data_IF_306728350954
#
_entry.id   IF_306728350954
#
_cell.length_a   1.000
_cell.length_b   1.000
_cell.length_c   1.000
_cell.angle_alpha   90.00
_cell.angle_beta   90.00
_cell.angle_gamma   90.00
#
_symmetry.space_group_name_H-M   'P 1'
#
loop_
_entity.id
_entity.type
_entity.pdbx_description
1 polymer ?
#
# COMPACT_ATOMS: atom_id res chain seq x y z
N UNK A 1 -11.74 -25.57 61.92
CA UNK A 1 -10.43 -26.52 61.31
C UNK A 1 -11.19 -26.80 60.25
N UNK A 2 -11.81 -25.98 58.82
CA UNK A 2 -11.83 -25.85 57.65
C UNK A 2 -11.14 -25.07 56.66
N UNK A 3 -10.44 -24.27 57.08
CA UNK A 3 -9.91 -23.15 56.42
C UNK A 3 -8.45 -23.15 56.22
N UNK A 4 -7.95 -24.48 56.26
CA UNK A 4 -6.16 -24.57 55.89
C UNK A 4 -6.47 -25.69 55.25
N UNK A 5 -7.12 -26.60 55.03
CA UNK A 5 -6.91 -27.01 53.54
C UNK A 5 -7.37 -26.48 52.38
N UNK A 6 -7.86 -25.65 51.53
CA UNK A 6 -7.70 -24.67 50.52
C UNK A 6 -6.68 -24.23 50.00
N UNK A 7 -5.90 -23.74 51.19
CA UNK A 7 -4.37 -23.15 51.02
C UNK A 7 -3.44 -23.95 50.65
N UNK A 8 -3.32 -25.25 50.77
CA UNK A 8 -2.82 -26.23 50.86
C UNK A 8 -2.85 -26.98 48.91
N UNK A 9 -4.38 -27.00 48.98
CA UNK A 9 -4.38 -27.76 47.16
C UNK A 9 -4.16 -26.79 46.25
N UNK A 10 -3.96 -25.38 46.18
CA UNK A 10 -3.62 -24.53 45.37
C UNK A 10 -1.83 -24.32 45.07
N UNK A 11 -1.57 -24.32 46.41
CA UNK A 11 0.16 -24.47 45.95
C UNK A 11 0.71 -26.16 45.31
N UNK A 12 -0.21 -26.94 45.84
CA UNK A 12 0.01 -28.23 44.67
C UNK A 12 -0.32 -28.16 43.15
N UNK A 13 -0.99 -27.43 42.76
CA UNK A 13 -1.23 -27.39 41.11
C UNK A 13 -0.19 -26.01 40.98
N UNK A 14 0.11 -24.79 41.78
CA UNK A 14 0.53 -23.88 41.55
C UNK A 14 2.82 -24.72 40.74
N UNK A 15 2.73 -25.92 42.31
CA UNK A 15 4.40 -25.82 41.66
C UNK A 15 4.36 -27.12 40.43
N UNK A 16 3.15 -27.67 40.07
CA UNK A 16 2.80 -28.45 38.40
C UNK A 16 3.20 -27.33 37.07
N UNK A 17 2.66 -26.53 37.32
CA UNK A 17 2.80 -25.01 35.82
C UNK A 17 4.30 -24.65 36.51
N UNK A 18 5.23 -25.00 37.41
CA UNK A 18 6.34 -24.62 37.34
C UNK A 18 7.73 -25.40 36.94
N UNK A 19 7.04 -26.45 36.39
CA UNK A 19 8.01 -27.95 36.49
C UNK A 19 8.14 -28.74 34.55
N UNK A 20 6.94 -27.67 33.70
CA UNK A 20 7.44 -27.61 32.00
C UNK A 20 8.17 -27.33 31.61
N UNK A 21 9.25 -26.37 32.45
CA UNK A 21 9.55 -25.32 30.73
C UNK A 21 11.45 -26.38 31.36
N UNK A 22 11.08 -27.83 31.33
CA UNK A 22 12.76 -28.48 30.58
C UNK A 22 12.62 -29.02 29.65
N UNK A 23 13.18 -28.21 28.22
CA UNK A 23 13.20 -28.49 26.31
C UNK A 23 12.51 -29.24 26.18
N UNK A 24 11.05 -28.74 25.73
CA UNK A 24 10.41 -29.23 24.47
C UNK A 24 11.05 -29.43 23.91
N UNK A 25 10.65 -31.44 23.99
CA UNK A 25 10.90 -31.92 22.70
C UNK A 25 11.08 -31.70 21.39
N UNK A 26 9.86 -30.83 21.00
CA UNK A 26 9.14 -30.61 19.94
C UNK A 26 9.08 -29.51 20.01
N UNK A 27 10.32 -28.47 19.41
CA UNK A 27 10.28 -27.10 19.71
C UNK A 27 9.87 -26.87 18.10
N UNK A 28 8.60 -25.27 18.38
CA UNK A 28 8.19 -24.74 17.22
C UNK A 28 9.13 -24.60 16.27
N UNK A 29 9.12 -24.84 14.72
CA UNK A 29 10.49 -24.39 13.94
C UNK A 29 9.97 -23.35 13.22
N UNK A 30 10.10 -22.28 13.14
CA UNK A 30 10.05 -21.48 12.41
C UNK A 30 10.22 -21.14 11.08
N UNK A 31 10.37 -20.61 9.59
CA UNK A 31 11.01 -20.36 8.55
C UNK A 31 12.28 -19.54 8.74
N UNK A 32 13.28 -19.99 8.10
CA UNK A 32 14.75 -19.32 8.06
C UNK A 32 14.09 -17.83 7.51
N UNK A 33 12.93 -17.69 6.33
CA UNK A 33 12.74 -16.37 6.08
C UNK A 33 12.17 -15.41 7.11
N UNK A 34 11.78 -15.76 8.41
CA UNK A 34 11.28 -15.19 9.23
C UNK A 34 12.87 -14.90 10.08
N UNK A 35 12.57 -13.25 10.08
CA UNK A 35 13.82 -12.65 10.96
C UNK A 35 13.07 -12.81 12.49
N UNK A 36 13.97 -12.50 13.49
CA UNK A 36 14.36 -12.76 14.69
C UNK A 36 13.23 -11.67 15.23
N UNK A 37 13.84 -10.48 14.83
CA UNK A 37 13.36 -8.93 14.81
C UNK A 37 11.56 -8.95 14.85
N UNK A 38 11.53 -9.64 13.80
CA UNK A 38 10.23 -9.35 13.10
C UNK A 38 9.48 -10.30 13.94
N UNK A 39 9.61 -10.92 14.62
CA UNK A 39 8.82 -11.95 15.36
C UNK A 39 8.60 -11.55 16.90
N UNK A 40 10.26 -10.56 17.23
CA UNK A 40 10.08 -9.84 18.59
C UNK A 40 8.93 -8.41 17.85
N UNK A 41 8.70 -8.06 17.11
CA UNK A 41 7.70 -7.03 17.14
C UNK A 41 6.24 -7.36 17.42
N UNK A 42 5.83 -8.89 16.60
CA UNK A 42 4.77 -9.36 16.96
C UNK A 42 4.53 -9.67 18.23
N UNK A 43 5.94 -10.42 19.09
CA UNK A 43 5.24 -10.83 20.47
C UNK A 43 4.98 -9.71 20.89
N UNK A 44 5.77 -8.56 20.74
CA UNK A 44 5.55 -7.35 21.66
C UNK A 44 4.30 -6.50 21.29
N UNK A 45 3.87 -6.75 20.09
CA UNK A 45 2.03 -6.13 20.28
C UNK A 45 1.28 -7.12 20.78
N UNK A 46 1.30 -8.32 20.69
CA UNK A 46 0.52 -9.57 21.52
C UNK A 46 0.26 -9.73 22.96
N UNK A 47 2.32 -9.47 23.76
CA UNK A 47 2.07 -9.02 25.05
C UNK A 47 1.77 -7.68 25.58
N UNK A 48 2.17 -7.27 25.03
CA UNK A 48 1.82 -5.51 25.60
C UNK A 48 1.09 -4.33 25.18
N UNK A 49 0.05 -5.12 24.22
CA UNK A 49 -0.96 -4.10 23.12
C UNK A 49 -1.00 -3.08 22.48
N UNK A 50 -1.16 -2.81 22.00
CA UNK A 50 -1.48 -1.19 20.75
C UNK A 50 -0.76 -0.11 21.62
N UNK A 51 -1.32 -0.24 22.85
CA UNK A 51 -0.71 1.14 23.28
C UNK A 51 0.84 1.53 23.78
N UNK A 52 1.57 0.06 23.53
CA UNK A 52 3.05 -0.10 23.60
C UNK A 52 3.99 0.70 22.54
N UNK A 53 2.62 0.69 21.42
CA UNK A 53 3.20 1.18 20.04
C UNK A 53 4.23 2.23 20.41
N UNK A 54 5.72 2.32 19.95
CA UNK A 54 6.76 3.26 20.12
C UNK A 54 6.19 4.87 18.92
N UNK A 55 5.30 5.95 19.81
CA UNK A 55 5.05 6.96 19.29
C UNK A 55 6.16 8.04 19.47
N UNK A 56 7.10 7.80 19.91
CA UNK A 56 8.44 8.75 20.15
C UNK A 56 8.97 9.30 19.18
N UNK A 57 8.56 9.35 17.75
CA UNK A 57 9.18 9.94 16.69
C UNK A 57 10.06 9.60 15.33
N UNK A 58 10.30 8.22 15.92
CA UNK A 58 11.51 7.83 14.91
C UNK A 58 10.54 6.94 14.09
N UNK A 59 10.12 7.61 13.16
CA UNK A 59 9.91 7.08 11.61
C UNK A 59 10.13 5.60 11.32
N UNK A 60 11.40 5.56 11.53
CA UNK A 60 11.42 3.89 10.73
C UNK A 60 11.32 3.26 11.27
N UNK A 61 11.54 2.77 12.97
CA UNK A 61 11.05 1.84 13.97
C UNK A 61 9.61 1.65 13.90
N UNK A 62 8.81 3.07 13.59
CA UNK A 62 7.13 2.46 14.00
C UNK A 62 7.00 2.38 12.57
N UNK A 63 7.73 2.31 11.60
CA UNK A 63 7.36 1.67 10.33
C UNK A 63 8.04 0.21 9.86
N UNK A 64 8.58 -0.14 10.51
CA UNK A 64 9.36 -1.77 10.57
C UNK A 64 8.18 -2.19 11.49
N UNK A 65 8.03 -1.91 12.51
CA UNK A 65 6.78 -2.65 14.06
C UNK A 65 5.83 -2.80 12.98
N UNK A 66 4.81 -1.96 12.29
CA UNK A 66 3.69 -2.07 11.60
C UNK A 66 4.29 -2.91 10.40
N UNK A 67 4.78 -3.18 9.71
CA UNK A 67 5.44 -3.81 8.58
C UNK A 67 5.52 -5.18 9.20
N UNK A 68 6.18 -5.84 10.15
CA UNK A 68 6.21 -6.74 10.76
C UNK A 68 4.68 -7.31 11.47
N UNK A 69 4.32 -6.22 12.15
CA UNK A 69 2.81 -6.86 12.79
C UNK A 69 2.26 -7.57 11.59
N UNK A 70 1.73 -6.31 10.45
CA UNK A 70 0.88 -6.55 9.49
C UNK A 70 1.23 -7.74 8.67
N UNK A 71 2.18 -8.10 7.79
CA UNK A 71 3.23 -9.93 7.35
C UNK A 71 3.01 -10.84 8.01
N UNK A 72 2.90 -10.72 9.27
CA UNK A 72 2.86 -12.09 10.45
C UNK A 72 1.33 -12.08 10.67
N UNK A 73 1.20 -11.03 11.39
CA UNK A 73 -0.55 -11.46 11.85
C UNK A 73 -1.31 -11.58 10.38
N UNK A 74 -0.97 -11.31 9.12
CA UNK A 74 -1.81 -11.86 8.09
C UNK A 74 -1.45 -13.40 7.67
N UNK A 75 0.08 -13.80 8.40
CA UNK A 75 0.50 -15.31 8.15
C UNK A 75 0.08 -15.46 9.15
N UNK A 76 -0.15 -15.68 10.47
CA UNK A 76 -0.64 -16.38 11.23
C UNK A 76 -2.44 -15.77 11.71
N UNK A 77 -3.13 -15.24 10.63
CA UNK A 77 -4.60 -15.20 10.56
C UNK A 77 -4.82 -13.95 12.08
N UNK A 78 -3.77 -13.47 12.57
CA UNK A 78 -4.16 -12.57 13.63
C UNK A 78 -5.10 -11.06 13.34
N UNK A 79 -6.61 -11.30 12.95
CA UNK A 79 -7.17 -10.24 12.67
C UNK A 79 -7.12 -9.07 12.98
N UNK A 80 -6.96 -8.73 14.80
CA UNK A 80 -7.22 -7.64 15.30
C UNK A 80 -5.39 -7.29 15.32
N UNK A 81 -4.55 -7.91 14.87
CA UNK A 81 -3.45 -7.27 14.22
C UNK A 81 -3.23 -6.65 12.98
N UNK A 82 -4.10 -7.26 11.94
CA UNK A 82 -3.91 -6.80 10.90
C UNK A 82 -4.60 -5.70 10.87
N UNK A 83 -6.41 -5.70 11.29
CA UNK A 83 -7.02 -4.18 11.68
C UNK A 83 -6.22 -3.29 12.29
N UNK A 84 -5.03 -3.09 13.52
CA UNK A 84 -4.76 -2.74 13.71
C UNK A 84 -3.51 -1.87 12.85
N UNK A 85 -2.64 -2.95 12.21
CA UNK A 85 -1.72 -2.25 11.51
C UNK A 85 -2.38 -1.17 10.25
N UNK A 86 -3.27 -1.52 9.91
CA UNK A 86 -3.97 -0.94 8.74
C UNK A 86 -4.34 0.15 9.28
N UNK A 87 -4.93 0.75 10.20
CA UNK A 87 -5.58 1.43 10.65
C UNK A 87 -4.39 2.39 11.06
N UNK A 88 -2.98 1.70 11.36
CA UNK A 88 -2.33 2.65 11.95
C UNK A 88 -1.12 3.36 10.67
N UNK A 89 -1.01 2.57 9.71
CA UNK A 89 -0.55 2.94 8.30
C UNK A 89 -1.42 3.55 7.18
N UNK A 90 -2.84 3.86 7.53
CA UNK A 90 -3.83 4.85 6.80
C UNK A 90 -3.97 5.83 7.71
N UNK A 91 -3.35 6.03 9.29
CA UNK A 91 -3.09 7.41 10.03
C UNK A 91 -1.32 8.05 9.22
N UNK A 92 -0.68 7.22 9.06
CA UNK A 92 0.11 7.53 8.28
C UNK A 92 0.18 8.44 6.58
N UNK A 93 -1.17 8.03 6.43
CA UNK A 93 -1.37 8.93 4.96
C UNK A 93 0.03 9.10 3.97
N UNK A 94 0.37 10.45 3.65
CA UNK A 94 1.21 10.17 2.34
C UNK A 94 2.58 10.35 2.66
N UNK A 95 2.99 9.79 4.20
CA UNK A 95 3.85 9.54 4.90
C UNK A 95 4.51 8.33 4.20
N UNK A 96 3.92 7.02 4.13
CA UNK A 96 3.68 5.90 3.46
C UNK A 96 4.41 5.72 2.15
N UNK A 97 5.84 5.68 1.84
CA UNK A 97 5.99 5.10 0.75
C UNK A 97 5.26 4.64 -0.54
N UNK A 98 4.80 4.87 -1.25
CA UNK A 98 3.29 4.58 -2.20
C UNK A 98 4.02 2.86 -2.83
N UNK A 99 5.42 2.86 -2.85
CA UNK A 99 5.71 1.52 -3.42
C UNK A 99 5.75 0.41 -2.43
N UNK A 100 5.96 0.66 -0.97
CA UNK A 100 5.95 0.25 -0.11
C UNK A 100 3.92 0.21 0.45
N UNK A 101 3.26 0.80 0.10
CA UNK A 101 1.86 0.18 0.25
C UNK A 101 1.32 -0.32 -0.74
N UNK A 102 2.11 -0.58 -2.08
CA UNK A 102 2.04 -1.28 -2.91
C UNK A 102 2.13 -2.92 -2.67
N UNK A 103 3.45 -3.29 -2.14
CA UNK A 103 3.88 -4.30 -1.93
C UNK A 103 3.35 -4.99 -0.90
N UNK A 104 2.95 -3.69 0.08
CA UNK A 104 1.92 -4.38 1.51
C UNK A 104 0.78 -5.10 1.00
N UNK A 105 0.27 -4.42 0.56
CA UNK A 105 -1.26 -4.30 -0.66
C UNK A 105 -0.95 -5.59 -1.34
N UNK A 106 -0.34 -5.95 -2.40
CA UNK A 106 -0.23 -7.39 -2.64
C UNK A 106 -0.09 -8.48 -1.74
N UNK A 107 0.85 -8.23 -0.96
CA UNK A 107 1.41 -9.12 0.03
C UNK A 107 0.44 -9.62 1.35
N UNK A 108 -0.12 -9.11 1.62
CA UNK A 108 -1.17 -9.05 2.51
C UNK A 108 -3.09 -9.02 2.54
N UNK A 109 -3.07 -9.02 0.40
CA UNK A 109 -4.32 -9.14 0.35
C UNK A 109 -5.42 -7.97 0.99
N UNK A 110 -4.81 -6.46 0.69
CA UNK A 110 -5.12 -5.38 1.25
C UNK A 110 -5.68 -4.73 -0.29
N UNK A 111 -6.89 -5.36 -1.03
CA UNK A 111 -6.99 -4.74 -2.46
C UNK A 111 -7.67 -3.42 -2.43
N UNK A 112 -7.96 -2.79 -1.50
CA UNK A 112 -8.58 -1.17 -1.62
C UNK A 112 -6.71 -0.22 -1.48
N UNK A 113 -5.68 -0.95 -1.14
CA UNK A 113 -4.51 -0.24 -0.99
C UNK A 113 -4.04 -0.28 -2.45
N UNK A 114 -4.20 -0.93 -3.53
CA UNK A 114 -3.69 -1.29 -4.74
C UNK A 114 -4.10 0.28 -5.32
N UNK A 115 -4.78 0.51 -5.80
CA UNK A 115 -5.25 1.54 -7.16
C UNK A 115 -4.77 3.13 -6.25
N UNK A 116 -4.91 2.93 -4.79
CA UNK A 116 -4.19 4.38 -4.00
C UNK A 116 -2.89 4.15 -4.54
N UNK A 117 -2.13 2.99 -4.05
CA UNK A 117 -0.55 3.02 -4.16
C UNK A 117 -0.25 3.41 -5.49
N UNK A 118 -0.57 2.42 -6.66
CA UNK A 118 -0.84 2.56 -7.87
C UNK A 118 -0.49 4.24 -8.43
N UNK A 119 -1.88 4.74 -7.95
CA UNK A 119 -1.94 6.49 -8.60
C UNK A 119 -0.83 6.91 -8.11
N UNK A 120 -0.37 6.98 -6.57
CA UNK A 120 0.70 7.50 -6.51
C UNK A 120 2.04 7.30 -6.86
N UNK A 121 2.61 6.29 -7.29
CA UNK A 121 3.54 5.86 -8.17
C UNK A 121 3.46 6.17 -9.60
N UNK A 122 1.98 6.64 -10.14
CA UNK A 122 2.03 6.82 -11.53
C UNK A 122 2.16 8.60 -11.74
N UNK A 123 1.93 8.95 -10.46
CA UNK A 123 2.54 10.53 -10.51
C UNK A 123 3.78 10.96 -10.03
N UNK A 124 4.48 10.17 -9.13
CA UNK A 124 6.00 9.94 -8.94
C UNK A 124 6.89 10.09 -10.64
N UNK A 125 7.83 10.76 -10.29
CA UNK A 125 8.66 11.13 -11.37
C UNK A 125 9.74 9.09 -11.09
N UNK A 126 9.66 8.66 -12.06
CA UNK A 126 9.90 7.23 -12.53
C UNK A 126 12.16 7.76 -11.95
N UNK A 127 12.77 8.61 -12.10
CA UNK A 127 13.67 8.57 -11.83
C UNK A 127 13.75 8.86 -10.00
N UNK A 128 13.03 9.21 -9.33
CA UNK A 128 12.72 9.11 -7.98
C UNK A 128 12.84 7.55 -7.37
N UNK A 129 12.32 6.38 -8.29
CA UNK A 129 12.52 5.14 -8.03
C UNK A 129 13.56 4.46 -7.74
N UNK A 130 14.22 4.34 -6.74
CA UNK A 130 15.65 3.23 -6.46
C UNK A 130 15.50 1.62 -6.93
N UNK A 131 16.46 0.87 -6.65
CA UNK A 131 16.45 -0.71 -6.90
C UNK A 131 15.56 -1.04 -5.39
N UNK A 132 15.49 -0.78 -4.16
CA UNK A 132 14.92 -0.82 -3.54
C UNK A 132 13.14 -0.69 -3.77
N UNK A 133 12.94 0.48 -4.23
CA UNK A 133 11.21 1.11 -4.76
C UNK A 133 10.91 -0.14 -5.32
N UNK A 134 11.98 -0.68 -6.47
CA UNK A 134 11.46 -1.15 -7.55
C UNK A 134 11.25 -2.47 -6.95
N UNK A 135 11.93 -3.03 -6.03
CA UNK A 135 12.03 -3.91 -6.08
C UNK A 135 10.68 -4.49 -4.91
N UNK A 136 10.18 -3.64 -4.28
CA UNK A 136 8.86 -3.58 -3.41
C UNK A 136 7.66 -3.76 -4.21
N UNK A 137 7.76 -3.03 -5.54
CA UNK A 137 6.57 -2.93 -6.34
C UNK A 137 6.68 -4.51 -7.19
N UNK A 138 7.82 -4.86 -7.52
CA UNK A 138 7.98 -6.37 -8.25
C UNK A 138 7.97 -5.86 -9.72
N UNK A 139 8.53 -7.14 -9.93
CA UNK A 139 8.59 -6.68 -11.74
C UNK A 139 7.39 -6.49 -12.23
N UNK A 140 6.67 -7.38 -12.35
CA UNK A 140 5.22 -7.28 -13.09
C UNK A 140 4.43 -6.10 -12.63
N UNK A 141 4.67 -5.32 -11.37
CA UNK A 141 4.26 -3.67 -10.86
C UNK A 141 4.72 -3.04 -11.64
N UNK A 142 5.98 -3.28 -11.88
CA UNK A 142 7.03 -2.40 -12.54
C UNK A 142 6.89 -1.82 -13.98
N UNK A 143 6.25 -3.14 -14.59
CA UNK A 143 6.27 -3.39 -16.36
C UNK A 143 4.87 -2.91 -16.72
N UNK A 144 3.48 -2.44 -15.41
CA UNK A 144 2.60 -2.37 -15.61
C UNK A 144 2.64 -0.46 -15.41
N UNK A 145 3.66 -0.27 -14.05
CA UNK A 145 3.87 0.88 -14.20
C UNK A 145 4.29 1.69 -15.21
N UNK A 146 5.20 1.25 -16.04
CA UNK A 146 6.20 1.81 -16.82
C UNK A 146 5.40 1.72 -18.63
N UNK A 147 3.89 0.83 -18.60
CA UNK A 147 3.52 0.50 -19.51
C UNK A 147 2.58 1.80 -19.90
N UNK A 148 2.07 1.74 -18.38
CA UNK A 148 0.79 3.31 -18.00
C UNK A 148 1.26 4.29 -18.41
N UNK A 149 2.62 4.61 -17.77
CA UNK A 149 3.44 6.25 -18.04
C UNK A 149 3.89 5.94 -19.29
N UNK A 150 4.15 5.49 -20.24
CA UNK A 150 4.18 5.32 -21.77
C UNK A 150 3.09 5.53 -22.57
N UNK A 151 2.11 5.14 -22.07
CA UNK A 151 0.60 5.54 -22.55
C UNK A 151 0.19 6.95 -22.62
N UNK A 152 0.37 6.89 -21.11
CA UNK A 152 0.19 8.92 -20.64
C UNK A 152 0.86 9.50 -21.56
N UNK A 153 2.18 9.39 -21.43
CA UNK A 153 3.07 10.42 -22.09
C UNK A 153 3.14 10.38 -23.93
N UNK A 154 2.81 8.78 -24.40
CA UNK A 154 1.85 9.14 -25.51
C UNK A 154 0.81 10.12 -26.13
N UNK A 155 -0.65 10.01 -25.32
CA UNK A 155 -1.33 10.62 -25.20
C UNK A 155 -1.49 11.89 -24.92
N UNK A 156 -0.12 12.59 -24.01
CA UNK A 156 -0.29 13.80 -23.95
C UNK A 156 0.83 14.37 -25.21
N UNK A 157 1.23 13.60 -25.43
CA UNK A 157 2.02 14.20 -26.63
C UNK A 157 1.44 14.05 -28.38
N UNK A 158 0.31 13.60 -28.20
CA UNK A 158 -0.79 13.62 -29.53
C UNK A 158 -1.40 14.65 -29.06
N UNK A 159 -1.92 14.83 -28.05
CA UNK A 159 -2.51 16.13 -27.35
C UNK A 159 -1.84 17.40 -27.90
N UNK A 160 -0.76 17.29 -27.31
CA UNK A 160 0.39 18.97 -27.85
C UNK A 160 0.18 18.96 -29.74
N UNK A 161 0.10 17.73 -29.80
CA UNK A 161 0.62 18.50 -31.33
C UNK A 161 -0.77 18.58 -32.49
N UNK A 162 -2.29 17.91 -31.10
CA UNK A 162 -3.45 18.22 -31.87
C UNK A 162 -4.23 18.75 -30.58
N UNK A 163 -4.62 19.95 -31.17
CA UNK A 163 -5.91 21.04 -30.28
C UNK A 163 -7.10 19.97 -30.04
N UNK A 164 -7.57 19.59 -29.13
CA UNK A 164 -8.33 19.24 -28.96
C UNK A 164 -9.76 19.78 -29.55
N UNK A 165 -11.21 19.40 -29.65
CA UNK A 165 -12.32 19.87 -30.35
C UNK A 165 -12.90 20.83 -29.41
N UNK A 166 -13.54 21.78 -29.50
CA UNK A 166 -13.73 23.11 -29.30
C UNK A 166 -15.07 21.80 -28.50
N UNK A 167 -15.65 22.27 -27.04
CA UNK A 167 -16.84 21.87 -26.62
C UNK A 167 -17.55 22.71 -26.21
N UNK A 168 -18.26 23.70 -26.45
CA UNK A 168 -18.80 24.73 -26.17
C UNK A 168 -19.87 24.23 -24.88
N UNK A 169 -19.33 25.66 -24.35
CA UNK A 169 -19.98 25.62 -22.87
C UNK A 169 -21.33 26.29 -22.80
N UNK A 170 -22.28 25.98 -21.94
CA UNK A 170 -23.82 26.73 -22.61
C UNK A 170 -23.34 28.42 -21.83
N UNK A 171 -22.28 28.54 -21.35
CA UNK A 171 -21.62 29.74 -20.87
C UNK A 171 -20.88 30.80 -21.79
N UNK A 172 -20.92 30.22 -23.37
CA UNK A 172 -20.27 30.90 -24.47
C UNK A 172 -21.13 31.63 -25.09
N UNK A 173 -21.26 32.85 -24.95
CA UNK A 173 -21.61 33.81 -25.92
C UNK A 173 -21.63 33.58 -27.24
N UNK A 174 -20.99 33.40 -27.76
CA UNK A 174 -20.53 33.20 -29.52
C UNK A 174 -19.78 31.74 -29.95
N UNK A 175 -20.07 31.24 -30.37
CA UNK A 175 -18.65 30.22 -30.98
C UNK A 175 -17.56 30.65 -31.24
N UNK A 176 -17.44 31.32 -31.88
CA UNK A 176 -16.10 31.41 -32.59
C UNK A 176 -15.14 32.91 -31.20
N UNK A 177 -15.86 33.68 -30.36
CA UNK A 177 -15.48 33.61 -29.33
C UNK A 177 -14.62 32.66 -28.18
N UNK A 178 -15.26 31.71 -28.15
CA UNK A 178 -14.93 30.78 -27.44
C UNK A 178 -13.93 29.56 -28.19
N UNK A 179 -13.83 29.42 -29.54
CA UNK A 179 -12.96 28.83 -30.09
C UNK A 179 -11.70 29.82 -30.25
N UNK A 180 -11.26 31.03 -30.19
CA UNK A 180 -10.60 31.98 -30.32
C UNK A 180 -9.64 31.92 -28.73
N UNK A 181 -11.13 31.76 -27.72
CA UNK A 181 -10.54 31.64 -26.42
C UNK A 181 -9.77 30.34 -25.67
N UNK A 182 -10.34 29.45 -26.48
CA UNK A 182 -9.35 28.00 -26.28
C UNK A 182 -8.24 27.56 -26.98
N UNK A 183 -8.20 28.35 -28.41
CA UNK A 183 -6.77 27.98 -29.13
C UNK A 183 -5.97 29.01 -28.35
N UNK A 184 -6.53 30.52 -28.16
CA UNK A 184 -5.12 31.07 -26.97
C UNK A 184 -5.00 30.84 -25.67
N UNK A 185 -5.66 30.04 -25.24
CA UNK A 185 -4.98 29.12 -23.47
C UNK A 185 -4.10 28.02 -23.94
N UNK A 186 -4.91 27.30 -25.18
CA UNK A 186 -4.30 26.12 -25.52
C UNK A 186 -2.30 26.54 -26.26
N UNK A 187 -2.17 27.46 -26.73
CA UNK A 187 -1.08 28.17 -27.31
C UNK A 187 -0.07 29.17 -26.02
N UNK A 188 -0.50 29.89 -25.31
CA UNK A 188 -0.03 30.39 -24.25
C UNK A 188 0.05 30.05 -23.39
N UNK A 189 -0.74 28.70 -22.53
CA UNK A 189 -0.27 27.78 -21.86
C UNK A 189 0.65 26.84 -22.77
N UNK A 190 2.10 27.22 -22.91
CA UNK A 190 2.79 25.82 -23.25
C UNK A 190 2.84 24.53 -22.50
N UNK A 191 2.76 24.00 -23.34
CA UNK A 191 1.95 22.36 -22.91
C UNK A 191 3.20 21.91 -22.57
N UNK A 192 4.12 22.09 -21.99
CA UNK A 192 5.82 21.79 -21.64
C UNK A 192 5.71 21.38 -19.90
N UNK A 193 4.52 22.67 -19.50
CA UNK A 193 4.45 22.61 -18.37
C UNK A 193 3.28 21.55 -17.89
N UNK A 194 3.50 20.48 -18.38
CA UNK A 194 1.95 19.34 -18.62
C UNK A 194 1.54 19.40 -16.69
N UNK A 195 2.30 19.61 -15.47
CA UNK A 195 2.20 19.90 -14.12
C UNK A 195 0.36 20.56 -13.80
N UNK A 196 -0.25 21.10 -14.37
CA UNK A 196 -1.26 22.86 -14.07
C UNK A 196 -2.63 21.71 -14.42
N UNK A 197 -2.77 20.80 -13.00
CA UNK A 197 -3.63 19.94 -12.46
C UNK A 197 -5.11 20.48 -12.97
N UNK A 198 -5.13 21.49 -13.32
CA UNK A 198 -6.58 23.12 -13.19
C UNK A 198 -7.28 22.75 -14.89
N UNK A 199 -6.37 22.89 -15.52
CA UNK A 199 -7.09 22.85 -16.96
C UNK A 199 -7.44 21.24 -17.36
N UNK A 200 -7.24 20.24 -16.46
CA UNK A 200 -7.25 19.12 -17.51
C UNK A 200 -8.53 18.15 -16.82
N UNK A 201 -9.77 19.36 -15.95
CA UNK A 201 -10.36 18.92 -15.25
C UNK A 201 -11.63 17.96 -15.52
N UNK A 202 -12.13 18.06 -16.90
CA UNK A 202 -13.12 17.63 -17.96
C UNK A 202 -13.17 16.65 -18.55
N UNK A 203 -12.35 16.69 -19.64
CA UNK A 203 -12.43 16.04 -20.69
C UNK A 203 -11.16 14.61 -21.15
N UNK A 204 -10.16 15.35 -20.18
CA UNK A 204 -9.40 14.40 -20.41
C UNK A 204 -8.51 13.56 -19.21
N UNK A 205 -9.97 13.74 -17.80
CA UNK A 205 -9.54 13.13 -16.75
C UNK A 205 -10.27 11.52 -16.52
N UNK A 206 -11.14 11.73 -18.18
CA UNK A 206 -11.99 10.90 -18.03
C UNK A 206 -11.01 9.40 -18.65
N UNK A 207 -10.53 10.14 -19.55
CA UNK A 207 -9.18 8.98 -20.78
C UNK A 207 -7.98 8.61 -19.98
N UNK A 208 -7.43 9.26 -18.96
CA UNK A 208 -6.26 8.85 -17.73
C UNK A 208 -7.00 8.11 -16.59
N UNK A 209 -8.29 8.22 -16.47
CA UNK A 209 -9.16 7.55 -15.28
C UNK A 209 -8.93 5.85 -15.95
N UNK A 210 -9.54 6.11 -17.33
CA UNK A 210 -9.97 4.67 -18.29
C UNK A 210 -8.92 4.02 -18.15
N UNK A 211 -7.77 4.74 -18.72
CA UNK A 211 -6.10 4.00 -18.64
C UNK A 211 -5.91 3.33 -16.92
N UNK A 212 -6.17 4.62 -16.13
CA UNK A 212 -5.66 4.01 -14.90
C UNK A 212 -6.30 3.01 -13.92
N UNK A 213 -8.27 2.98 -14.46
CA UNK A 213 -8.81 1.45 -14.30
C UNK A 213 -8.33 0.28 -14.92
N UNK A 214 -8.15 0.61 -16.18
CA UNK A 214 -7.58 -0.57 -17.26
C UNK A 214 -6.32 -1.02 -16.46
N UNK A 215 -5.04 -0.81 -16.57
CA UNK A 215 -4.40 -0.86 -15.64
C UNK A 215 -3.84 -1.24 -14.37
N UNK A 216 -5.09 -0.70 -13.46
CA UNK A 216 -5.39 -1.17 -11.87
C UNK A 216 -5.87 -2.41 -12.18
N UNK A 217 -7.51 -3.05 -12.98
CA UNK A 217 -7.75 -4.06 -13.15
C UNK A 217 -6.76 -5.16 -13.44
N UNK A 218 -6.44 -4.65 -14.31
CA UNK A 218 -4.88 -5.83 -14.66
C UNK A 218 -4.10 -6.14 -13.77
N UNK A 219 -3.34 -5.38 -13.05
CA UNK A 219 -3.02 -5.28 -11.67
C UNK A 219 -3.62 -6.12 -10.60
N UNK A 220 -4.62 -5.97 -10.62
CA UNK A 220 -5.63 -6.66 -9.74
C UNK A 220 -5.75 -8.27 -10.13
N UNK A 221 -5.86 -8.27 -11.78
CA UNK A 221 -6.05 -10.05 -11.47
C UNK A 221 -5.21 -10.54 -11.68
N UNK A 222 -3.66 -9.78 -11.66
CA UNK A 222 -2.68 -10.68 -11.64
C UNK A 222 -2.26 -10.91 -9.87
N UNK A 223 -2.34 -9.77 -9.41
CA UNK A 223 -2.31 -9.99 -8.04
C UNK A 223 -3.48 -10.94 -7.50
N UNK A 224 -4.23 -10.94 -7.55
CA UNK A 224 -5.05 -12.33 -7.55
C UNK A 224 -4.85 -13.79 -8.22
N UNK A 225 -4.22 -13.93 -8.96
CA UNK A 225 -3.25 -14.98 -9.49
C UNK A 225 -2.09 -14.97 -8.58
N UNK A 226 -1.18 -14.30 -8.38
CA UNK A 226 -0.06 -14.55 -7.84
C UNK A 226 -0.05 -15.04 -6.39
N UNK A 227 -1.32 -14.12 -5.45
CA UNK A 227 -1.67 -14.96 -4.22
C UNK A 227 -1.72 -16.17 -3.94
N UNK A 228 -2.61 -16.54 -5.30
CA UNK A 228 -2.26 -18.50 -4.99
C UNK A 228 -1.62 -19.02 -4.91
N UNK A 229 -0.31 -18.58 -6.15
CA UNK A 229 0.46 -19.17 -6.26
C UNK A 229 1.98 -19.13 -4.88
N UNK A 230 1.76 -18.23 -4.06
CA UNK A 230 2.80 -18.01 -3.13
C UNK A 230 2.58 -18.29 -2.06
N UNK A 231 0.83 -19.26 -2.30
CA UNK A 231 0.73 -19.93 -0.84
C UNK A 231 0.94 -21.41 -1.13
N UNK A 232 1.00 -21.79 -2.12
CA UNK A 232 1.97 -23.23 -3.00
C UNK A 232 3.21 -23.43 -2.71
N UNK A 233 3.96 -22.67 -2.75
CA UNK A 233 5.38 -22.39 -2.58
C UNK A 233 5.97 -22.50 -1.31
N UNK A 234 5.40 -22.56 -0.36
CA UNK A 234 6.18 -22.74 0.81
C UNK A 234 5.53 -23.61 1.36
#
# INVERSE_FOLDING_TARGET
SILVFSAIRNQSQAKQILLEDTVDDNPIKFPSTLSRSELDYLLMYLYRGPSMYPMDGTLVLSQQFLVSVLKLSTFFEIENGIQFAIREFNRLGDRLHPALQFELARCCGIDFWIPHAFRRLMLMDITELDAGHVAQIGRSGYFWLTQAKAKMQALRSKIAFHVPPIVNSPECDTHDACATAWTREWQDHKCQDLTVTWLWGKCLFTQEEDLFEEASEEVLREAAWGSVLQYISL
#
